data_IF_338487756470
#
_entry.id   IF_338487756470
#
_cell.length_a   1.000
_cell.length_b   1.000
_cell.length_c   1.000
_cell.angle_alpha   90.00
_cell.angle_beta   90.00
_cell.angle_gamma   90.00
#
_symmetry.space_group_name_H-M   'P 1'
#
loop_
_entity.id
_entity.type
_entity.pdbx_description
1 polymer ?
#
# COMPACT_ATOMS: atom_id res chain seq x y z
N UNK A 1 -1.87 19.55 -16.94
CA UNK A 1 -2.87 19.80 -15.25
C UNK A 1 -4.12 19.03 -15.53
N UNK A 2 -4.90 18.62 -16.52
CA UNK A 2 -6.05 17.50 -16.49
C UNK A 2 -5.68 16.44 -15.55
N UNK A 3 -3.95 15.45 -15.83
CA UNK A 3 -3.94 13.78 -15.55
C UNK A 3 -4.11 13.57 -14.10
N UNK A 4 -3.07 14.86 -13.00
CA UNK A 4 -3.96 14.85 -12.02
C UNK A 4 -5.11 15.13 -11.32
N UNK A 5 -5.76 15.69 -12.09
CA UNK A 5 -7.39 15.72 -11.55
C UNK A 5 -8.21 14.21 -11.40
N UNK A 6 -7.85 13.84 -12.50
CA UNK A 6 -8.43 12.38 -12.77
C UNK A 6 -8.08 11.47 -11.75
N UNK A 7 -6.96 11.09 -11.29
CA UNK A 7 -5.83 10.28 -10.71
C UNK A 7 -6.72 10.52 -9.30
N UNK A 8 -6.51 12.28 -8.59
CA UNK A 8 -7.66 12.58 -7.43
C UNK A 8 -8.68 12.04 -7.48
N UNK A 9 -9.87 12.04 -8.21
CA UNK A 9 -11.42 11.73 -8.42
C UNK A 9 -11.33 9.96 -8.37
N UNK A 10 -10.27 9.41 -8.55
CA UNK A 10 -10.29 8.10 -9.32
C UNK A 10 -9.94 7.03 -8.04
N UNK A 11 -9.06 8.44 -6.78
CA UNK A 11 -8.71 7.64 -5.16
C UNK A 11 -10.00 7.80 -4.41
N UNK A 12 -10.64 8.79 -4.98
CA UNK A 12 -11.99 8.61 -3.60
C UNK A 12 -13.29 7.73 -4.13
N UNK A 13 -12.68 6.95 -5.15
CA UNK A 13 -13.98 5.71 -5.46
C UNK A 13 -12.91 4.67 -4.88
N UNK A 14 -12.12 5.04 -4.50
CA UNK A 14 -11.02 3.62 -3.86
C UNK A 14 -11.96 3.10 -2.42
N UNK A 15 -12.03 1.54 -2.05
CA UNK A 15 -12.46 0.87 -1.01
C UNK A 15 -11.41 1.29 0.17
N UNK A 16 -10.41 2.22 -0.36
CA UNK A 16 -9.22 2.49 0.80
C UNK A 16 -9.36 3.58 1.61
N UNK A 17 -8.57 4.55 2.36
CA UNK A 17 -8.66 5.09 2.62
C UNK A 17 -7.08 6.00 2.84
N UNK A 18 -7.05 7.34 3.27
CA UNK A 18 -5.92 8.15 3.25
C UNK A 18 -4.87 7.35 2.15
N UNK A 19 -5.61 7.20 1.09
CA UNK A 19 -4.75 6.81 -0.16
C UNK A 19 -3.63 8.13 -0.74
N UNK A 20 -2.56 7.76 -1.09
CA UNK A 20 -1.32 9.09 -1.44
C UNK A 20 -0.99 8.71 -2.52
N UNK A 21 -0.65 9.27 -3.89
CA UNK A 21 0.29 8.77 -4.79
C UNK A 21 1.36 9.61 -4.96
N UNK A 22 2.24 8.12 -4.64
CA UNK A 22 3.79 8.29 -4.75
C UNK A 22 4.41 8.06 -5.86
N UNK A 23 5.47 8.98 -6.58
CA UNK A 23 5.85 9.24 -7.71
C UNK A 23 7.09 8.36 -7.65
N UNK A 24 7.57 7.52 -6.72
CA UNK A 24 8.94 6.16 -6.66
C UNK A 24 8.38 5.51 -5.51
N UNK A 25 8.83 4.34 -6.40
CA UNK A 25 8.46 2.86 -5.79
C UNK A 25 8.97 2.82 -4.09
N UNK A 26 10.13 3.37 -4.01
CA UNK A 26 11.09 3.58 -2.69
C UNK A 26 9.80 4.36 -1.80
N UNK A 27 9.09 5.95 -2.11
CA UNK A 27 8.21 6.10 -1.63
C UNK A 27 7.09 5.84 -1.29
N UNK A 28 6.75 4.86 -2.07
CA UNK A 28 5.44 3.90 -1.44
C UNK A 28 5.64 2.59 -0.26
N UNK A 29 7.29 2.57 -1.01
CA UNK A 29 7.44 1.26 0.43
C UNK A 29 7.58 2.17 2.03
N UNK A 30 8.43 3.59 1.92
CA UNK A 30 8.61 3.80 3.28
C UNK A 30 7.29 4.79 3.71
N UNK A 31 6.23 5.06 2.87
CA UNK A 31 4.74 5.26 3.70
C UNK A 31 3.25 3.80 3.70
N UNK A 32 4.19 2.79 3.25
CA UNK A 32 3.61 1.75 3.41
C UNK A 32 4.25 0.93 4.55
N UNK A 33 5.42 1.24 5.34
CA UNK A 33 6.23 0.86 6.41
C UNK A 33 5.84 1.75 7.75
N UNK A 34 6.05 2.92 7.16
CA UNK A 34 5.39 3.62 8.25
C UNK A 34 3.98 3.46 8.81
N UNK A 35 2.89 3.32 7.71
CA UNK A 35 1.41 2.89 8.42
C UNK A 35 1.73 2.06 9.19
N UNK A 36 2.39 0.48 8.94
CA UNK A 36 2.29 -0.80 9.35
C UNK A 36 3.13 -0.56 10.95
N UNK A 37 4.17 0.02 11.05
CA UNK A 37 4.76 0.59 12.37
C UNK A 37 3.70 0.65 13.02
N UNK A 38 3.25 2.50 12.83
CA UNK A 38 2.06 3.01 13.12
C UNK A 38 1.06 1.99 13.94
N UNK A 39 0.60 1.59 13.12
CA UNK A 39 -0.66 0.70 13.49
C UNK A 39 -0.28 -0.58 14.36
N UNK A 40 1.07 -1.04 14.25
CA UNK A 40 1.47 -2.16 15.17
C UNK A 40 1.46 -1.55 16.74
N UNK A 41 2.41 -0.39 16.65
CA UNK A 41 2.19 1.07 17.80
C UNK A 41 1.15 0.82 18.33
N UNK A 42 0.01 1.24 17.78
CA UNK A 42 -1.05 1.20 18.61
C UNK A 42 -1.90 0.15 18.80
N UNK A 43 -1.84 -1.57 18.50
CA UNK A 43 -1.95 -2.16 18.81
C UNK A 43 -1.52 -2.44 19.81
N UNK A 44 -0.17 -2.58 20.04
CA UNK A 44 0.57 -3.25 21.29
C UNK A 44 0.33 -2.09 22.62
N UNK A 45 -0.01 -0.10 22.15
CA UNK A 45 -0.30 0.26 23.07
C UNK A 45 -1.19 0.47 24.13
N UNK A 46 -2.58 0.05 23.47
CA UNK A 46 -4.06 -0.59 23.36
C UNK A 46 -4.09 -1.91 24.27
N UNK A 47 -3.14 -2.88 23.51
CA UNK A 47 -2.82 -4.09 24.46
C UNK A 47 -2.25 -3.82 26.11
N UNK A 48 -1.14 -2.93 25.85
CA UNK A 48 -0.51 -2.80 27.32
C UNK A 48 -1.21 -2.04 28.19
N UNK A 49 -2.35 -0.94 27.61
CA UNK A 49 -3.65 -0.54 28.77
C UNK A 49 -4.25 -1.42 28.98
N UNK A 50 -4.99 -2.54 28.25
CA UNK A 50 -6.27 -3.58 28.26
C UNK A 50 -5.15 -4.21 29.86
N UNK A 51 -3.88 -4.37 29.16
CA UNK A 51 -3.26 -5.62 30.70
C UNK A 51 -3.49 -4.72 32.04
N UNK A 52 -3.10 -3.65 31.93
CA UNK A 52 -3.00 -2.56 33.04
C UNK A 52 -4.60 -2.10 33.69
N UNK A 53 -5.40 -2.28 32.83
CA UNK A 53 -7.12 -2.05 33.09
C UNK A 53 -7.14 -0.43 33.10
N UNK A 54 -6.17 -0.09 31.97
CA UNK A 54 -5.91 1.54 31.79
C UNK A 54 -7.09 1.58 30.51
N UNK A 55 -7.49 0.99 30.11
CA UNK A 55 -8.20 0.97 28.25
C UNK A 55 -9.38 1.49 28.62
N UNK A 56 -9.42 3.17 28.56
CA UNK A 56 -11.03 3.69 28.35
C UNK A 56 -11.74 3.70 26.79
N UNK A 57 -13.03 2.43 26.91
CA UNK A 57 -13.31 1.75 25.92
C UNK A 57 -12.84 1.10 24.66
N UNK A 58 -13.20 1.08 23.43
CA UNK A 58 -12.77 0.20 22.52
C UNK A 58 -11.68 0.70 21.75
N UNK A 59 -10.84 -0.69 21.90
CA UNK A 59 -9.05 0.03 21.10
C UNK A 59 -9.53 0.47 19.99
N UNK A 60 -8.40 1.36 19.34
CA UNK A 60 -8.09 2.20 18.36
C UNK A 60 -7.89 1.31 17.05
N UNK A 61 -8.69 1.61 15.86
CA UNK A 61 -8.76 0.85 14.76
C UNK A 61 -7.22 0.57 14.31
N UNK A 62 -6.55 -0.20 13.71
CA UNK A 62 -5.10 -0.36 12.98
C UNK A 62 -5.73 -1.40 12.05
N UNK A 63 -5.15 -1.11 10.93
CA UNK A 63 -5.20 -1.52 9.60
C UNK A 63 -4.15 -1.64 8.84
N UNK A 64 -4.15 -3.05 7.81
CA UNK A 64 -3.08 -2.92 6.98
C UNK A 64 -2.94 -1.55 6.02
N UNK A 65 -1.74 -1.60 5.48
CA UNK A 65 -2.00 -0.64 4.41
C UNK A 65 -1.75 -1.41 2.97
N UNK A 66 -2.75 -0.29 2.25
CA UNK A 66 -3.35 -0.84 0.96
C UNK A 66 -2.03 -0.37 -0.45
N UNK A 67 -1.63 -1.14 -1.03
CA UNK A 67 -1.12 -0.34 -1.95
C UNK A 67 -1.90 -0.72 -3.37
N UNK A 68 -1.87 -0.07 -4.38
CA UNK A 68 -2.56 0.40 -5.67
C UNK A 68 -1.46 1.00 -6.60
N UNK A 69 -1.17 -0.20 -7.91
CA UNK A 69 -0.55 0.61 -8.95
C UNK A 69 -1.54 1.04 -10.14
N UNK A 70 -1.49 1.86 -11.09
CA UNK A 70 -2.51 2.05 -12.22
C UNK A 70 -1.34 1.81 -13.10
N UNK A 71 -1.97 1.22 -14.03
CA UNK A 71 -1.66 1.04 -15.04
C UNK A 71 -1.95 1.63 -16.52
N UNK A 72 -1.49 2.48 -17.14
CA UNK A 72 -1.90 3.50 -18.07
C UNK A 72 -2.48 2.33 -19.47
N UNK A 73 -3.44 2.39 -19.88
CA UNK A 73 -3.38 1.54 -21.36
C UNK A 73 -2.18 1.54 -22.33
N UNK A 74 -1.37 2.82 -22.34
CA UNK A 74 -0.62 3.10 -22.99
C UNK A 74 0.93 2.19 -23.04
N UNK A 75 0.69 1.69 -21.50
CA UNK A 75 1.74 0.68 -21.02
C UNK A 75 1.87 -0.82 -20.72
N UNK A 76 1.03 -1.11 -21.59
CA UNK A 76 0.35 -2.39 -21.50
C UNK A 76 1.83 -3.11 -23.26
N UNK A 77 1.90 -3.60 -22.70
CA UNK A 77 2.99 -4.42 -23.21
C UNK A 77 2.35 -5.70 -23.54
N UNK A 78 1.86 -5.99 -24.66
CA UNK A 78 1.42 -7.44 -25.31
C UNK A 78 2.41 -8.67 -25.25
N UNK A 79 3.36 -7.91 -25.56
CA UNK A 79 4.98 -9.04 -26.34
C UNK A 79 6.17 -9.10 -24.99
N UNK A 80 5.49 -9.71 -24.03
CA UNK A 80 6.67 -9.72 -22.86
C UNK A 80 7.11 -11.05 -22.74
N UNK A 81 8.04 -11.61 -22.97
CA UNK A 81 8.54 -13.35 -22.83
C UNK A 81 8.46 -13.35 -20.71
N UNK A 82 8.07 -12.41 -20.11
CA UNK A 82 8.65 -12.47 -18.81
C UNK A 82 7.60 -13.32 -18.20
N UNK A 83 8.01 -14.23 -17.25
CA UNK A 83 6.95 -15.29 -17.01
C UNK A 83 6.32 -14.42 -15.49
N UNK A 84 6.56 -13.45 -14.75
CA UNK A 84 5.63 -12.42 -14.07
C UNK A 84 5.66 -10.87 -14.25
N UNK A 85 5.17 -10.05 -13.35
CA UNK A 85 4.92 -9.02 -13.32
C UNK A 85 4.44 -8.10 -14.56
N UNK A 86 3.74 -9.69 -15.46
CA UNK A 86 2.62 -8.85 -16.61
C UNK A 86 1.40 -8.42 -15.86
N UNK A 87 0.74 -7.53 -16.24
CA UNK A 87 -0.41 -6.77 -16.53
C UNK A 87 -1.48 -6.93 -17.79
N UNK A 88 -2.86 -7.72 -17.50
CA UNK A 88 -3.22 -8.09 -18.71
C UNK A 88 -4.69 -7.00 -18.97
N UNK A 89 -4.22 -6.66 -18.30
CA UNK A 89 -5.82 -4.91 -18.42
C UNK A 89 -5.20 -4.28 -17.29
N UNK A 90 -5.58 -2.60 -18.38
CA UNK A 90 -5.27 -1.52 -18.04
C UNK A 90 -6.33 -1.02 -16.35
N UNK A 91 -6.10 -0.63 -15.61
CA UNK A 91 -6.77 -0.14 -14.41
C UNK A 91 -6.01 -0.01 -13.13
N UNK A 92 -6.40 0.18 -11.94
CA UNK A 92 -5.82 0.22 -10.97
C UNK A 92 -6.11 -1.60 -10.41
N UNK A 93 -4.67 -1.71 -9.67
CA UNK A 93 -4.18 -3.25 -9.24
C UNK A 93 -3.62 -3.15 -7.89
N UNK A 94 -4.65 -3.40 -6.72
CA UNK A 94 -4.06 -3.24 -5.75
C UNK A 94 -4.20 -4.10 -4.92
N UNK A 95 -3.73 -4.44 -3.29
CA UNK A 95 -3.73 -5.51 -2.22
C UNK A 95 -3.55 -4.99 -1.10
N UNK A 96 -3.97 -5.77 0.25
CA UNK A 96 -3.75 -5.51 1.15
C UNK A 96 -1.86 -5.89 1.13
N UNK A 97 -1.00 -5.23 2.11
CA UNK A 97 0.30 -5.84 2.20
C UNK A 97 0.07 -6.06 3.91
N UNK A 98 1.32 -7.14 4.60
CA UNK A 98 1.63 -7.30 5.75
C UNK A 98 2.94 -8.23 5.54
N UNK A 99 3.94 -8.09 6.38
CA UNK A 99 4.84 -8.02 7.16
C UNK A 99 5.97 -7.79 5.91
N UNK A 100 5.80 -6.22 5.71
CA UNK A 100 6.49 -5.36 5.15
C UNK A 100 8.08 -5.51 4.77
N UNK A 101 8.98 -5.94 6.14
CA UNK A 101 10.29 -6.32 5.95
C UNK A 101 10.22 -7.69 4.98
N UNK A 102 9.64 -8.61 5.79
CA UNK A 102 10.06 -9.63 4.49
C UNK A 102 9.58 -9.38 3.38
N UNK A 103 8.84 -8.50 3.05
CA UNK A 103 8.61 -8.43 1.42
C UNK A 103 9.49 -7.30 1.00
N UNK A 104 9.90 -6.75 1.19
CA UNK A 104 11.68 -5.55 1.18
C UNK A 104 12.82 -6.12 0.46
N UNK A 105 12.82 -7.93 1.20
CA UNK A 105 13.61 -8.41 0.47
C UNK A 105 13.19 -9.69 -0.63
N UNK A 106 12.13 -9.54 -0.79
CA UNK A 106 11.44 -10.16 -2.02
C UNK A 106 11.81 -8.88 -3.28
N UNK A 107 11.54 -7.99 -2.73
CA UNK A 107 11.61 -6.79 -3.79
C UNK A 107 12.80 -6.33 -4.32
N UNK A 108 13.57 -6.09 -3.49
CA UNK A 108 14.85 -5.19 -3.47
C UNK A 108 15.83 -6.13 -4.42
N UNK A 109 15.77 -7.57 -4.50
CA UNK A 109 16.32 -8.59 -5.26
C UNK A 109 15.88 -8.48 -6.75
N UNK A 110 14.35 -7.75 -7.16
CA UNK A 110 13.83 -8.11 -8.52
C UNK A 110 13.63 -6.77 -8.98
N UNK A 111 13.82 -5.77 -8.34
CA UNK A 111 13.91 -4.34 -8.46
C UNK A 111 15.09 -3.86 -9.46
N UNK A 112 15.83 -4.15 -9.66
CA UNK A 112 16.95 -4.05 -10.53
C UNK A 112 16.57 -3.88 -12.07
N UNK A 113 15.76 -3.16 -12.30
CA UNK A 113 15.70 -2.91 -13.74
C UNK A 113 16.89 -1.53 -13.94
#
# INVERSE_FOLDING_TARGET
>A
MKKNQIDTQLLQDFPATDLVICETAQQAIDRMISHYEDAIATIKEDFDAFLDNRLEGPARPAHYPYLAAKVDPSKLSRTSNLAFGKVNTHGFHGTDITCLICFGIICSIRWSF
#
